data_IF_343877295074
#
_entry.id   IF_343877295074
#
_cell.length_a   1.000
_cell.length_b   1.000
_cell.length_c   1.000
_cell.angle_alpha   90.00
_cell.angle_beta   90.00
_cell.angle_gamma   90.00
#
_symmetry.space_group_name_H-M   'P 1'
#
loop_
_entity.id
_entity.type
_entity.pdbx_description
1 polymer ?
#
# COMPACT_ATOMS: atom_id res chain seq x y z
N UNK A 1 -9.53 3.69 -22.76
CA UNK A 1 -9.09 4.83 -22.01
C UNK A 1 -9.53 6.36 -22.31
N UNK A 2 -9.06 7.26 -21.64
CA UNK A 2 -9.54 8.84 -22.16
C UNK A 2 -9.27 9.13 -24.06
N UNK A 3 -9.71 9.75 -24.61
CA UNK A 3 -8.96 9.61 -25.95
C UNK A 3 -8.21 10.93 -26.20
N UNK A 4 -8.18 11.49 -25.28
CA UNK A 4 -7.27 12.72 -24.92
C UNK A 4 -6.47 13.52 -23.56
N UNK A 5 -5.88 14.36 -23.55
CA UNK A 5 -5.21 14.67 -22.54
C UNK A 5 -6.21 15.47 -21.95
N UNK A 6 -6.00 15.70 -20.61
CA UNK A 6 -7.11 16.57 -19.72
C UNK A 6 -6.59 17.90 -19.89
N UNK A 7 -7.52 19.21 -19.90
CA UNK A 7 -7.33 20.95 -19.84
C UNK A 7 -6.20 20.85 -19.00
N UNK A 8 -5.24 21.76 -19.45
CA UNK A 8 -4.19 22.19 -18.85
C UNK A 8 -4.34 23.62 -17.90
N UNK A 9 -4.17 24.38 -16.67
CA UNK A 9 -4.32 25.15 -15.74
C UNK A 9 -4.59 26.42 -16.75
N UNK A 10 -3.71 26.71 -17.70
CA UNK A 10 -3.90 27.79 -18.52
C UNK A 10 -4.94 27.73 -19.34
N UNK A 11 -5.12 26.17 -20.23
CA UNK A 11 -6.60 26.57 -21.10
C UNK A 11 -7.75 26.43 -20.11
N UNK A 12 -7.81 26.25 -19.03
CA UNK A 12 -8.70 26.22 -17.75
C UNK A 12 -9.13 27.87 -18.09
N UNK A 13 -8.10 28.53 -17.48
CA UNK A 13 -7.95 29.86 -17.44
C UNK A 13 -8.06 31.28 -18.42
N UNK A 14 -7.80 30.43 -19.71
CA UNK A 14 -8.34 30.82 -20.97
C UNK A 14 -9.69 30.23 -21.44
N UNK A 15 -10.78 29.34 -20.92
CA UNK A 15 -11.86 28.93 -21.28
C UNK A 15 -13.18 29.81 -20.04
N UNK A 16 -12.62 30.22 -18.74
CA UNK A 16 -12.71 30.85 -17.72
C UNK A 16 -12.96 32.05 -18.27
N UNK A 17 -12.00 33.08 -18.91
CA UNK A 17 -12.29 34.41 -18.92
C UNK A 17 -13.04 34.49 -20.39
N UNK A 18 -13.29 33.63 -21.68
CA UNK A 18 -13.62 33.86 -22.46
C UNK A 18 -14.82 33.36 -22.28
N UNK A 19 -15.23 32.72 -21.03
CA UNK A 19 -16.56 32.19 -21.21
C UNK A 19 -17.53 33.75 -20.07
N UNK A 20 -16.61 34.52 -19.62
CA UNK A 20 -17.23 35.61 -18.83
C UNK A 20 -17.31 36.77 -19.99
N UNK A 21 -16.56 36.46 -21.14
CA UNK A 21 -16.20 37.61 -22.09
C UNK A 21 -17.99 37.53 -23.03
N UNK A 22 -18.72 36.34 -22.47
CA UNK A 22 -20.11 35.99 -23.12
C UNK A 22 -19.71 35.10 -24.55
N UNK A 23 -18.66 34.65 -24.75
CA UNK A 23 -18.28 34.18 -25.96
C UNK A 23 -18.75 32.81 -26.13
N UNK A 24 -19.52 32.43 -26.95
CA UNK A 24 -19.73 30.85 -27.24
C UNK A 24 -18.94 29.71 -26.81
N UNK A 25 -19.24 28.89 -26.28
CA UNK A 25 -18.65 27.35 -25.83
C UNK A 25 -17.78 26.98 -27.05
N UNK A 26 -19.20 27.16 -28.45
CA UNK A 26 -17.93 26.33 -29.67
C UNK A 26 -17.30 27.19 -29.85
N UNK A 27 -16.58 28.67 -30.22
CA UNK A 27 -16.24 29.99 -30.28
C UNK A 27 -15.23 29.45 -29.68
N UNK A 28 -15.08 29.31 -28.19
CA UNK A 28 -13.93 29.10 -27.28
C UNK A 28 -13.01 27.55 -27.36
N UNK A 29 -13.62 26.43 -28.00
CA UNK A 29 -13.59 25.43 -28.01
C UNK A 29 -12.41 25.62 -29.44
N UNK A 30 -13.26 26.25 -30.51
CA UNK A 30 -12.46 26.88 -31.79
C UNK A 30 -10.75 27.27 -31.63
N UNK A 31 -11.08 28.09 -30.92
CA UNK A 31 -9.90 29.42 -30.48
C UNK A 31 -8.77 28.66 -29.81
N UNK A 32 -9.38 27.54 -28.81
CA UNK A 32 -8.34 26.88 -28.00
C UNK A 32 -7.65 25.63 -28.30
N UNK A 33 -8.27 25.21 -29.84
CA UNK A 33 -8.35 24.32 -30.52
C UNK A 33 -8.86 22.52 -29.72
N UNK A 34 -9.42 22.85 -29.02
CA UNK A 34 -9.91 21.73 -28.07
C UNK A 34 -11.44 21.17 -28.46
N UNK A 35 -11.96 19.96 -28.15
CA UNK A 35 -13.45 19.66 -28.36
C UNK A 35 -14.57 20.79 -27.78
N UNK A 36 -15.45 20.93 -28.15
CA UNK A 36 -16.64 21.88 -27.37
C UNK A 36 -16.91 21.21 -26.05
N UNK A 37 -16.94 19.66 -26.53
CA UNK A 37 -17.48 18.96 -25.21
C UNK A 37 -16.80 18.55 -23.93
N UNK A 38 -15.64 18.85 -24.02
CA UNK A 38 -14.17 19.05 -23.45
C UNK A 38 -14.55 20.62 -22.05
N UNK A 39 -15.05 21.65 -23.16
CA UNK A 39 -14.92 22.86 -22.89
C UNK A 39 -16.37 23.37 -22.12
N UNK A 40 -17.57 21.93 -22.61
CA UNK A 40 -18.72 22.20 -21.89
C UNK A 40 -18.65 21.47 -20.24
N UNK A 41 -17.78 20.10 -20.33
CA UNK A 41 -17.86 19.57 -19.00
C UNK A 41 -17.43 19.94 -18.37
N UNK A 42 -16.03 21.25 -18.77
CA UNK A 42 -15.27 22.07 -17.71
C UNK A 42 -16.17 23.07 -16.92
N UNK A 43 -16.59 23.45 -18.25
CA UNK A 43 -17.61 24.85 -17.48
C UNK A 43 -19.22 24.63 -16.93
N UNK A 44 -19.40 23.13 -16.70
CA UNK A 44 -20.52 22.67 -16.21
C UNK A 44 -20.03 22.41 -14.56
N UNK A 45 -18.70 22.12 -14.62
CA UNK A 45 -18.09 21.61 -13.03
C UNK A 45 -16.86 22.28 -12.92
N UNK A 46 -16.77 23.21 -13.01
CA UNK A 46 -15.26 24.14 -13.12
C UNK A 46 -14.08 23.65 -11.92
N UNK A 47 -14.91 23.37 -10.56
CA UNK A 47 -13.83 23.16 -9.03
C UNK A 47 -13.66 22.04 -9.23
N UNK A 48 -14.63 21.03 -10.10
CA UNK A 48 -14.24 19.33 -10.06
C UNK A 48 -13.60 18.58 -10.79
N UNK A 49 -13.27 19.62 -11.82
CA UNK A 49 -12.22 19.43 -13.45
C UNK A 49 -11.44 18.37 -13.34
N UNK A 50 -11.93 17.14 -14.13
CA UNK A 50 -10.28 16.02 -13.49
C UNK A 50 -9.99 15.60 -11.85
N UNK A 51 -10.29 15.92 -11.15
CA UNK A 51 -10.13 15.68 -9.99
C UNK A 51 -10.64 14.84 -9.59
N UNK A 52 -11.36 13.62 -10.33
CA UNK A 52 -11.81 12.57 -10.10
C UNK A 52 -10.99 11.55 -10.16
N UNK A 53 -10.47 11.08 -9.13
CA UNK A 53 -9.82 9.97 -9.50
C UNK A 53 -9.71 8.51 -10.23
N UNK A 54 -9.17 8.15 -10.71
CA UNK A 54 -9.24 6.45 -11.22
C UNK A 54 -9.11 5.48 -10.67
N UNK A 55 -10.28 4.31 -9.87
CA UNK A 55 -9.83 3.82 -8.83
C UNK A 55 -8.81 2.73 -9.49
N UNK A 56 -8.70 2.29 -10.31
CA UNK A 56 -7.59 1.02 -11.01
C UNK A 56 -8.77 -0.23 -11.16
N UNK A 57 -8.31 -0.91 -11.47
CA UNK A 57 -8.04 -2.67 -11.44
C UNK A 57 -8.44 -3.14 -10.05
N UNK A 58 -9.67 -3.26 -9.70
CA UNK A 58 -9.45 -3.70 -7.89
C UNK A 58 -8.63 -4.86 -7.87
N UNK A 59 -8.70 -5.03 -6.23
CA UNK A 59 -7.33 -6.19 -6.04
C UNK A 59 -7.64 -7.59 -6.52
N UNK A 60 -6.97 -8.67 -6.37
CA UNK A 60 -7.38 -9.82 -6.36
C UNK A 60 -7.71 -10.44 -5.54
N UNK A 61 -6.92 -9.90 -3.83
CA UNK A 61 -7.29 -10.31 -2.69
C UNK A 61 -8.05 -9.66 -2.17
N UNK A 62 -9.00 -10.38 -1.14
CA UNK A 62 -10.01 -9.68 -0.39
C UNK A 62 -9.28 -8.94 1.09
N UNK A 63 -9.83 -8.30 1.50
CA UNK A 63 -9.66 -7.58 3.03
C UNK A 63 -9.05 -8.92 3.94
N UNK A 64 -10.46 -10.43 4.18
CA UNK A 64 -10.58 -11.15 4.67
C UNK A 64 -8.75 -12.00 4.04
N UNK A 65 -8.83 -12.35 2.65
CA UNK A 65 -7.53 -12.66 2.22
C UNK A 65 -6.19 -12.05 2.61
N UNK A 66 -6.24 -10.89 2.71
CA UNK A 66 -5.17 -10.02 3.53
C UNK A 66 -4.81 -10.10 5.05
N UNK A 67 -5.70 -10.48 5.60
CA UNK A 67 -5.99 -10.43 6.94
C UNK A 67 -5.25 -11.73 7.29
N UNK A 68 -5.82 -12.83 6.49
CA UNK A 68 -5.30 -14.43 6.59
C UNK A 68 -3.84 -14.29 6.31
N UNK A 69 -3.37 -13.96 5.58
CA UNK A 69 -1.63 -14.18 4.61
C UNK A 69 -1.00 -13.16 6.19
N UNK A 70 -1.51 -11.90 6.39
CA UNK A 70 -0.82 -11.57 7.78
C UNK A 70 -0.48 -12.17 8.89
N UNK A 71 -1.84 -12.94 9.03
CA UNK A 71 -1.66 -13.70 10.78
C UNK A 71 -1.12 -15.13 9.99
N UNK A 72 -0.89 -15.93 9.10
CA UNK A 72 0.12 -16.88 8.61
C UNK A 72 1.83 -16.56 8.81
N UNK A 73 1.74 -15.64 8.17
CA UNK A 73 2.43 -15.08 8.10
C UNK A 73 3.74 -14.46 9.47
N UNK A 74 2.74 -13.86 10.16
CA UNK A 74 3.25 -13.24 11.79
C UNK A 74 4.17 -14.65 12.33
N UNK A 75 5.11 -14.28 12.61
CA UNK A 75 5.79 -15.17 13.82
C UNK A 75 6.24 -16.65 13.40
N UNK A 76 5.83 -16.79 12.08
CA UNK A 76 6.10 -18.44 11.17
C UNK A 76 7.40 -18.10 10.84
N UNK A 77 7.61 -19.41 10.29
CA UNK A 77 8.66 -20.15 9.07
C UNK A 77 8.24 -20.05 7.88
N UNK A 78 6.87 -19.79 7.24
CA UNK A 78 6.13 -20.48 6.61
C UNK A 78 6.87 -20.14 5.22
N UNK A 79 6.67 -20.85 4.36
CA UNK A 79 7.11 -20.50 2.26
C UNK A 79 6.19 -19.75 1.78
N UNK A 80 6.04 -18.99 1.02
CA UNK A 80 5.07 -18.44 0.26
C UNK A 80 3.82 -19.63 0.08
N UNK A 81 4.18 -20.98 -0.98
CA UNK A 81 3.51 -22.01 -0.89
C UNK A 81 2.51 -22.45 -0.19
N UNK A 82 3.48 -22.75 1.41
CA UNK A 82 2.76 -22.85 2.69
C UNK A 82 1.76 -21.93 3.19
N UNK A 83 2.01 -20.73 3.07
CA UNK A 83 1.04 -19.62 3.11
C UNK A 83 0.25 -19.64 2.48
N UNK A 84 0.02 -20.02 1.23
CA UNK A 84 -0.85 -19.86 0.28
C UNK A 84 -2.20 -21.27 0.40
N UNK A 85 -1.62 -22.40 0.55
CA UNK A 85 -2.13 -23.64 1.22
C UNK A 85 -3.12 -23.65 2.34
N UNK A 86 -2.48 -22.73 2.94
CA UNK A 86 -3.01 -23.00 4.28
C UNK A 86 -3.67 -21.81 4.37
N UNK A 87 -4.00 -20.72 3.73
CA UNK A 87 -4.93 -19.71 3.63
C UNK A 87 -6.07 -20.18 2.16
N UNK A 88 -5.66 -21.20 1.77
CA UNK A 88 -6.73 -21.90 0.79
C UNK A 88 -6.55 -20.79 -0.41
N UNK A 89 -5.79 -20.50 -0.79
CA UNK A 89 -5.64 -19.04 -2.02
C UNK A 89 -5.73 -19.65 -3.06
N UNK A 90 -6.57 -19.32 -4.34
CA UNK A 90 -6.11 -19.42 -5.37
C UNK A 90 -5.29 -18.29 -6.61
N UNK A 91 -4.45 -17.71 -5.95
CA UNK A 91 -3.18 -16.46 -6.05
C UNK A 91 -2.28 -17.07 -6.48
N UNK A 92 -1.19 -16.62 -7.54
CA UNK A 92 0.06 -16.69 -7.53
C UNK A 92 0.88 -16.05 -6.20
N UNK A 93 2.15 -17.18 -6.45
CA UNK A 93 2.88 -16.75 -5.06
C UNK A 93 3.63 -15.15 -5.57
N UNK A 94 3.87 -14.73 -6.32
CA UNK A 94 4.13 -13.24 -6.39
C UNK A 94 3.18 -12.07 -5.64
N UNK A 95 2.22 -13.08 -6.02
CA UNK A 95 0.89 -11.63 -5.42
C UNK A 95 0.76 -12.11 -3.61
N UNK A 96 0.76 -13.05 -3.06
CA UNK A 96 1.35 -13.14 -1.43
C UNK A 96 2.62 -12.58 -1.43
N UNK A 97 3.52 -12.63 -1.61
CA UNK A 97 4.80 -11.74 -1.24
C UNK A 97 4.51 -9.97 -1.58
N UNK A 98 3.78 -10.06 -2.99
CA UNK A 98 3.51 -8.23 -2.77
C UNK A 98 2.72 -7.94 -1.51
N UNK A 99 1.97 -8.60 -0.89
CA UNK A 99 0.77 -8.29 -0.09
C UNK A 99 1.67 -8.51 1.41
N UNK A 100 2.38 -9.49 1.62
CA UNK A 100 3.65 -9.43 2.75
C UNK A 100 4.72 -8.09 2.78
N UNK A 101 5.53 -7.93 1.80
CA UNK A 101 5.84 -6.55 1.59
C UNK A 101 5.01 -5.45 2.13
N UNK A 102 3.72 -5.53 1.62
CA UNK A 102 2.82 -4.47 1.95
C UNK A 102 2.71 -3.93 3.40
N UNK A 103 2.49 -5.01 4.38
CA UNK A 103 2.35 -4.52 5.46
C UNK A 103 3.94 -4.20 5.90
N UNK A 104 3.78 -3.09 6.63
CA UNK A 104 5.16 -2.27 7.57
C UNK A 104 5.07 -3.18 8.73
N UNK A 105 4.34 -3.88 9.42
CA UNK A 105 4.79 -4.27 10.39
C UNK A 105 5.32 -5.92 10.40
N UNK A 106 5.19 -6.51 8.75
CA UNK A 106 5.84 -7.37 8.64
C UNK A 106 7.29 -7.46 8.21
N UNK A 107 8.49 -7.75 9.10
CA UNK A 107 9.62 -7.88 8.40
C UNK A 107 10.28 -9.30 8.42
N UNK A 108 11.33 -9.56 7.14
CA UNK A 108 11.48 -11.05 6.96
C UNK A 108 12.96 -10.90 7.84
N UNK A 109 13.27 -11.34 9.48
CA UNK A 109 14.60 -11.88 9.27
C UNK A 109 14.70 -12.83 9.63
N UNK A 110 15.78 -13.47 9.60
CA UNK A 110 16.83 -14.46 9.99
C UNK A 110 16.33 -15.14 11.80
N UNK A 111 15.90 -16.18 11.97
CA UNK A 111 15.72 -16.53 13.50
C UNK A 111 17.24 -16.76 13.82
N UNK A 112 18.18 -16.17 15.01
CA UNK A 112 19.09 -16.16 15.57
C UNK A 112 19.48 -17.60 15.84
N UNK A 113 20.50 -18.21 15.96
CA UNK A 113 20.50 -19.73 15.92
C UNK A 113 21.00 -19.43 17.89
N UNK A 114 20.60 -20.56 18.23
CA UNK A 114 20.70 -20.14 19.84
C UNK A 114 20.42 -22.09 20.67
N UNK A 115 21.69 -22.48 21.12
CA UNK A 115 21.60 -23.69 21.74
C UNK A 115 20.35 -24.15 22.07
N UNK A 116 19.85 -25.58 22.10
CA UNK A 116 18.57 -26.08 22.30
C UNK A 116 18.72 -25.86 24.48
N UNK A 117 18.29 -25.47 24.89
CA UNK A 117 18.52 -25.36 26.81
C UNK A 117 17.73 -26.41 27.02
N UNK A 118 18.46 -27.74 27.09
CA UNK A 118 18.58 -28.60 28.30
C UNK A 118 17.77 -27.96 29.33
N UNK A 119 17.31 -29.47 29.97
CA UNK A 119 16.73 -29.07 31.48
C UNK A 119 17.64 -28.72 32.47
N UNK A 120 18.86 -29.50 32.56
CA UNK A 120 19.94 -29.40 33.20
C UNK A 120 20.34 -28.04 33.21
N UNK A 121 20.53 -27.65 31.98
CA UNK A 121 21.11 -25.69 31.76
C UNK A 121 20.27 -24.98 31.94
N UNK A 122 18.55 -24.97 32.04
CA UNK A 122 18.08 -24.28 32.64
C UNK A 122 17.87 -24.59 34.51
N UNK A 123 18.38 -25.37 34.96
CA UNK A 123 18.47 -25.96 36.89
C UNK A 123 20.05 -24.74 37.12
N UNK A 124 21.23 -25.22 36.65
CA UNK A 124 22.14 -24.39 36.45
C UNK A 124 22.22 -23.29 35.76
N UNK A 125 21.68 -22.53 35.57
CA UNK A 125 21.52 -21.42 35.29
C UNK A 125 20.54 -20.46 36.37
N UNK A 126 19.69 -20.76 36.74
CA UNK A 126 18.78 -20.73 37.90
C UNK A 126 19.57 -20.52 38.83
N UNK A 127 20.36 -21.58 39.22
CA UNK A 127 21.64 -21.93 40.73
C UNK A 127 22.40 -20.63 40.32
N UNK A 128 23.01 -20.41 39.38
CA UNK A 128 23.87 -19.56 39.37
C UNK A 128 23.18 -18.54 39.79
N UNK A 129 21.87 -17.72 38.85
CA UNK A 129 21.38 -16.59 38.85
C UNK A 129 21.25 -16.56 40.83
N UNK A 130 20.28 -17.30 41.49
CA UNK A 130 19.94 -17.07 42.85
C UNK A 130 21.38 -17.17 44.05
N UNK A 131 22.44 -18.11 43.54
CA UNK A 131 24.20 -17.92 44.08
C UNK A 131 24.57 -16.16 43.80
N UNK A 132 23.92 -15.45 42.67
CA UNK A 132 24.76 -14.33 42.48
C UNK A 132 23.92 -12.88 42.32
N UNK A 133 22.88 -13.12 43.16
CA UNK A 133 21.24 -11.85 43.05
C UNK A 133 22.12 -10.74 43.72
N UNK A 134 22.87 -11.15 44.68
CA UNK A 134 23.47 -10.25 45.34
C UNK A 134 25.04 -9.65 44.81
N UNK A 135 25.62 -10.08 43.91
CA UNK A 135 26.50 -9.81 43.52
C UNK A 135 27.23 -8.44 42.50
N UNK A 136 27.96 -7.34 43.14
CA UNK A 136 28.10 -6.56 42.38
C UNK A 136 29.32 -6.84 40.89
N UNK A 137 28.50 -6.94 39.95
CA UNK A 137 29.76 -7.37 39.06
C UNK A 137 30.56 -5.96 38.92
N UNK A 138 30.15 -5.39 38.51
CA UNK A 138 30.94 -4.26 38.16
C UNK A 138 32.43 -3.72 39.04
N UNK A 139 32.52 -5.09 40.17
CA UNK A 139 33.53 -4.96 41.12
C UNK A 139 34.65 -5.97 40.82
N UNK A 140 33.87 -6.80 40.03
CA UNK A 140 34.83 -8.14 40.02
C UNK A 140 35.46 -7.98 37.85
#
# INVERSE_FOLDING_TARGET
MPRGVKLTDYEKGQISALFKEGISKREIASRIGRSDRVVRNYLNNVDNYGTKKRKGRPRVLSDRDRRSISKATSNSTNSLRGIRNECKLSVSIPTIWREINRNPNLVREKMRKAPRLQQHHKDARLEFARNNMSRHWDQV
#
